data_IF_531274050568
#
_entry.id   IF_531274050568
#
_cell.length_a   1.000
_cell.length_b   1.000
_cell.length_c   1.000
_cell.angle_alpha   90.00
_cell.angle_beta   90.00
_cell.angle_gamma   90.00
#
_symmetry.space_group_name_H-M   'P 1'
#
loop_
_entity.id
_entity.type
_entity.pdbx_description
1 polymer ?
#
# COMPACT_ATOMS: atom_id res chain seq x y z
N UNK A 1 -2.14 13.28 -12.18
CA UNK A 1 -1.82 12.44 -11.57
C UNK A 1 -1.68 12.41 -10.20
N UNK A 2 -2.49 11.88 -8.94
CA UNK A 2 -2.44 11.96 -7.98
C UNK A 2 -1.42 12.29 -6.76
N UNK A 3 0.16 12.10 -7.25
CA UNK A 3 1.14 12.10 -6.59
C UNK A 3 1.17 11.38 -5.23
N UNK A 4 0.06 10.43 -4.63
CA UNK A 4 -0.09 9.32 -3.65
C UNK A 4 0.29 8.68 -3.70
N UNK A 5 1.48 7.76 -3.09
CA UNK A 5 2.01 6.82 -3.07
C UNK A 5 1.43 5.70 -1.74
N UNK A 6 0.37 5.78 -1.60
CA UNK A 6 -0.71 4.82 -0.74
C UNK A 6 -1.62 5.43 -0.51
N UNK A 7 -3.05 5.07 -0.94
CA UNK A 7 -4.23 5.78 -0.01
C UNK A 7 -4.28 5.11 1.33
N UNK A 8 -4.42 5.62 2.18
CA UNK A 8 -5.23 4.80 3.61
C UNK A 8 -6.51 5.11 3.72
N UNK A 9 -7.07 4.49 4.84
CA UNK A 9 -8.73 4.29 4.62
C UNK A 9 -9.57 6.02 5.09
N UNK A 10 -8.77 6.64 5.50
CA UNK A 10 -9.32 7.91 5.88
C UNK A 10 -8.89 8.87 5.14
N UNK A 11 -7.99 8.41 3.67
CA UNK A 11 -7.80 9.73 2.73
C UNK A 11 -8.94 9.25 1.69
N UNK A 12 -9.34 7.69 1.42
CA UNK A 12 -10.39 7.24 1.11
C UNK A 12 -11.67 7.56 0.95
N UNK A 13 -11.89 7.95 2.87
CA UNK A 13 -13.25 8.50 3.06
C UNK A 13 -13.45 9.55 2.55
N UNK A 14 -12.10 10.94 2.94
CA UNK A 14 -12.55 12.43 2.53
C UNK A 14 -13.03 12.30 0.73
N UNK A 15 -11.85 11.64 -0.17
CA UNK A 15 -11.86 11.49 -1.05
C UNK A 15 -13.87 10.87 -1.82
N UNK A 16 -14.28 10.14 -0.92
CA UNK A 16 -15.55 9.51 -1.15
C UNK A 16 -16.69 10.21 -0.60
N UNK A 17 -16.49 11.23 0.61
CA UNK A 17 -17.17 12.49 1.22
C UNK A 17 -17.18 13.29 -0.35
N UNK A 18 -16.47 13.81 -0.72
CA UNK A 18 -15.82 15.65 -1.52
C UNK A 18 -16.35 14.34 -2.81
N UNK A 19 -16.47 13.38 -3.48
CA UNK A 19 -16.86 12.93 -4.65
C UNK A 19 -18.68 12.57 -4.91
N UNK A 20 -18.93 12.43 -3.97
CA UNK A 20 -20.32 11.20 -3.96
C UNK A 20 -21.19 12.20 -3.07
N UNK A 21 -21.02 13.07 -1.88
CA UNK A 21 -21.48 14.00 -0.61
C UNK A 21 -22.32 13.02 0.04
N UNK A 22 -21.30 11.65 0.70
CA UNK A 22 -21.60 11.11 1.20
C UNK A 22 -20.09 10.54 2.73
N UNK A 23 -20.76 10.60 3.53
CA UNK A 23 -20.34 10.29 4.74
C UNK A 23 -19.96 9.15 5.56
N UNK A 24 -18.61 8.27 5.35
CA UNK A 24 -18.78 6.30 5.69
C UNK A 24 -17.54 6.65 6.86
N UNK A 25 -18.21 6.26 7.70
CA UNK A 25 -17.41 5.78 9.10
C UNK A 25 -16.09 4.61 8.46
N UNK A 26 -14.79 5.11 8.40
CA UNK A 26 -13.54 4.39 7.87
C UNK A 26 -13.37 3.35 8.04
N UNK A 27 -14.30 1.72 8.66
CA UNK A 27 -14.37 0.80 8.70
C UNK A 27 -15.28 0.53 7.94
N UNK A 28 -16.76 1.23 7.41
CA UNK A 28 -17.13 1.08 6.44
C UNK A 28 -16.81 0.96 5.23
N UNK A 29 -15.81 2.05 4.72
CA UNK A 29 -14.54 2.31 4.01
C UNK A 29 -13.92 1.14 3.44
N UNK A 30 -13.67 0.32 4.55
CA UNK A 30 -12.92 -1.38 4.67
C UNK A 30 -13.90 -2.10 4.03
N UNK A 31 -15.22 -1.95 4.68
CA UNK A 31 -15.65 -3.25 3.86
C UNK A 31 -16.39 -2.98 2.98
N UNK A 32 -16.49 -2.33 2.18
CA UNK A 32 -16.37 -1.52 0.45
C UNK A 32 -15.71 -2.01 0.08
N UNK A 33 -14.25 -1.92 0.18
CA UNK A 33 -13.20 -2.14 -0.71
C UNK A 33 -13.06 -3.74 -0.91
N UNK A 34 -13.70 -4.08 0.47
CA UNK A 34 -13.15 -5.73 0.41
C UNK A 34 -14.19 -5.85 -0.46
N UNK A 35 -15.44 -5.47 -0.74
CA UNK A 35 -16.68 -5.92 -1.56
C UNK A 35 -16.42 -5.65 -2.96
N UNK A 36 -15.71 -5.02 -3.01
CA UNK A 36 -15.07 -4.23 -4.32
C UNK A 36 -14.09 -4.69 -5.36
N UNK A 37 -13.51 -6.03 -4.10
CA UNK A 37 -12.59 -7.15 -4.50
C UNK A 37 -11.11 -6.24 -3.99
N UNK A 38 -11.05 -5.06 -3.97
CA UNK A 38 -9.65 -4.75 -2.96
C UNK A 38 -8.83 -5.22 -2.06
N UNK A 39 -7.23 -5.85 -2.42
CA UNK A 39 -6.42 -6.10 -1.55
C UNK A 39 -6.06 -5.09 -0.80
N UNK A 40 -5.93 -5.69 0.73
CA UNK A 40 -5.04 -5.03 1.84
C UNK A 40 -3.53 -5.05 1.11
N UNK A 41 -3.24 -3.82 0.88
CA UNK A 41 -1.58 -3.81 0.52
C UNK A 41 -0.68 -3.63 2.33
N UNK A 42 -0.14 -3.84 3.15
CA UNK A 42 0.74 -3.62 3.77
C UNK A 42 1.82 -2.28 3.64
N UNK A 43 2.52 -1.41 4.02
CA UNK A 43 3.53 -1.03 3.45
C UNK A 43 4.58 -2.11 4.17
N UNK A 44 5.31 -2.90 3.13
CA UNK A 44 6.58 -3.27 3.97
C UNK A 44 7.83 -2.68 4.52
N UNK A 45 7.78 -2.69 5.34
CA UNK A 45 8.91 -2.05 6.00
C UNK A 45 10.18 -2.45 5.86
N UNK A 46 10.45 -1.45 5.35
CA UNK A 46 12.11 -1.64 4.79
C UNK A 46 12.85 -1.64 6.21
N UNK A 47 13.56 -2.93 6.52
CA UNK A 47 14.51 -2.76 7.97
C UNK A 47 15.70 -1.95 7.73
N UNK A 48 15.62 -1.29 8.64
CA UNK A 48 16.75 -0.37 8.85
C UNK A 48 18.59 -0.94 8.54
N UNK A 49 18.73 -2.26 8.65
CA UNK A 49 20.17 -2.80 8.46
C UNK A 49 19.53 -3.31 6.69
N UNK A 50 18.60 -3.15 6.06
CA UNK A 50 19.28 -3.16 4.88
C UNK A 50 19.86 -2.34 3.87
N UNK A 51 20.98 -2.41 4.67
CA UNK A 51 22.51 -1.84 3.33
C UNK A 51 22.33 -2.48 2.74
N UNK A 52 22.04 -1.42 1.10
CA UNK A 52 21.91 -1.87 -0.44
C UNK A 52 23.56 -2.40 -0.62
N UNK A 53 24.41 -2.60 -0.13
CA UNK A 53 25.72 -3.42 -0.30
C UNK A 53 25.78 -4.66 0.11
N UNK A 54 24.94 -4.68 1.12
CA UNK A 54 25.16 -5.94 2.45
C UNK A 54 23.96 -6.72 1.27
N UNK A 55 22.52 -6.57 0.36
CA UNK A 55 22.00 -7.18 -0.42
C UNK A 55 22.95 -7.28 -1.78
N UNK A 56 23.48 -6.36 -2.27
CA UNK A 56 24.05 -6.72 -3.52
C UNK A 56 24.94 -7.98 -3.19
N UNK A 57 25.84 -7.57 -2.43
CA UNK A 57 27.20 -9.10 -2.27
C UNK A 57 26.12 -10.20 -1.61
N UNK A 58 25.00 -9.85 -1.51
CA UNK A 58 24.37 -11.74 -1.35
C UNK A 58 23.63 -12.07 -2.50
N UNK A 59 23.25 -11.33 -3.58
CA UNK A 59 23.03 -12.12 -4.47
C UNK A 59 23.60 -13.14 -5.04
N UNK A 60 22.98 -14.14 -5.36
CA UNK A 60 23.67 -15.60 -5.50
C UNK A 60 24.11 -15.30 -6.99
N UNK A 61 25.58 -15.29 -7.33
CA UNK A 61 26.03 -15.92 -8.78
C UNK A 61 26.22 -17.35 -8.71
N UNK A 62 24.79 -17.96 -9.07
CA UNK A 62 24.22 -19.26 -9.44
C UNK A 62 25.05 -18.76 -11.12
N UNK A 63 26.12 -19.55 -11.34
CA UNK A 63 27.24 -20.22 -12.72
C UNK A 63 26.24 -20.69 -13.17
N UNK A 64 25.69 -20.58 -14.78
CA UNK A 64 24.92 -21.75 -15.33
C UNK A 64 25.79 -22.54 -15.24
N UNK A 65 24.77 -24.09 -15.49
CA UNK A 65 25.49 -25.24 -15.66
C UNK A 65 26.06 -25.44 -17.30
#
# INVERSE_FOLDING_TARGET
MHGVVRWRRVDLQRVIGERFGVVYHERTVGKLLKALGFSHVSARRRHPGQDARTIEAFKKTSRPR
#
